data_IF_588306235369
#
_entry.id   IF_588306235369
#
_cell.length_a   1.000
_cell.length_b   1.000
_cell.length_c   1.000
_cell.angle_alpha   90.00
_cell.angle_beta   90.00
_cell.angle_gamma   90.00
#
_symmetry.space_group_name_H-M   'P 1'
#
loop_
_entity.id
_entity.type
_entity.pdbx_description
1 polymer ?
#
# COMPACT_ATOMS: atom_id res chain seq x y z
N UNK A 1 13.46 -7.31 -1.54
CA UNK A 1 11.82 -7.51 -1.03
C UNK A 1 11.44 -8.63 -2.12
N UNK A 2 10.18 -9.03 -1.16
CA UNK A 2 9.38 -9.85 -1.65
C UNK A 2 8.03 -9.23 -2.21
N UNK A 3 7.33 -8.05 -1.84
CA UNK A 3 6.10 -7.44 -2.86
C UNK A 3 6.78 -6.28 -3.27
N UNK A 4 6.34 -5.81 -3.97
CA UNK A 4 6.07 -3.90 -3.85
C UNK A 4 5.10 -3.79 -4.21
N UNK A 5 4.68 -2.29 -2.98
CA UNK A 5 3.29 -1.61 -3.15
C UNK A 5 3.20 -0.44 -3.97
N UNK A 6 3.94 -0.77 -5.77
CA UNK A 6 3.77 0.43 -6.33
C UNK A 6 2.68 1.18 -6.94
N UNK A 7 1.71 0.12 -7.28
CA UNK A 7 -0.09 0.41 -7.17
C UNK A 7 -0.11 1.25 -6.31
N UNK A 8 -0.06 0.62 -5.10
CA UNK A 8 -0.62 1.81 -4.12
C UNK A 8 0.08 2.99 -4.31
N UNK A 9 1.87 3.21 -4.62
CA UNK A 9 2.01 4.49 -4.62
C UNK A 9 1.69 5.41 -5.72
N UNK A 10 1.34 4.85 -6.80
CA UNK A 10 0.71 5.14 -8.10
C UNK A 10 -0.84 6.33 -7.77
N UNK A 11 -1.49 5.39 -7.01
CA UNK A 11 -2.95 5.89 -6.58
C UNK A 11 -3.25 6.84 -5.59
N UNK A 12 -2.10 6.87 -4.70
CA UNK A 12 -1.85 8.15 -3.81
C UNK A 12 -1.23 9.39 -4.54
N UNK A 13 -0.48 8.73 -5.61
CA UNK A 13 -0.25 10.46 -6.38
C UNK A 13 -1.77 10.68 -7.11
N UNK A 14 -2.27 10.01 -7.98
CA UNK A 14 -3.45 10.16 -8.19
C UNK A 14 -4.52 10.73 -8.06
N UNK A 15 -4.50 10.64 -6.55
CA UNK A 15 -5.36 10.95 -5.70
C UNK A 15 -5.00 12.64 -4.82
N UNK A 16 -3.63 12.41 -5.28
CA UNK A 16 -3.09 13.66 -4.39
C UNK A 16 -3.07 13.50 -2.62
N UNK A 17 -2.90 11.91 -2.59
CA UNK A 17 -2.25 11.85 -1.01
C UNK A 17 -1.02 11.23 -1.05
N UNK A 18 -0.42 11.28 0.46
CA UNK A 18 0.64 11.03 0.83
C UNK A 18 0.70 9.79 1.53
N UNK A 19 1.50 9.58 2.21
CA UNK A 19 1.73 8.35 2.97
C UNK A 19 1.42 8.68 4.53
N UNK A 20 1.33 10.02 4.99
CA UNK A 20 0.50 10.81 6.00
C UNK A 20 -0.73 10.73 6.29
N UNK A 21 -1.15 10.72 4.79
CA UNK A 21 -3.10 10.53 4.69
C UNK A 21 -3.48 9.03 5.13
N UNK A 22 -2.14 8.07 4.69
CA UNK A 22 -2.56 7.22 5.00
C UNK A 22 -2.54 6.81 6.46
N UNK A 23 -1.86 7.52 7.33
CA UNK A 23 -2.19 6.96 8.49
C UNK A 23 -3.56 8.34 9.56
N UNK A 24 -3.41 8.87 8.80
CA UNK A 24 -4.65 10.60 9.90
C UNK A 24 -6.25 10.00 8.92
N UNK A 25 -5.93 9.31 7.57
CA UNK A 25 -7.22 9.49 7.05
C UNK A 25 -8.04 7.83 7.06
N UNK A 26 -7.01 7.16 6.32
CA UNK A 26 -7.49 5.49 6.90
C UNK A 26 -7.12 5.00 8.23
N UNK A 27 -6.27 5.47 9.05
CA UNK A 27 -5.65 4.70 10.02
C UNK A 27 -4.80 4.38 10.28
N UNK A 28 -3.66 4.31 9.44
CA UNK A 28 -2.56 2.86 9.06
C UNK A 28 -1.58 3.42 10.01
N UNK A 29 -1.04 2.64 11.06
CA UNK A 29 0.29 2.67 11.50
C UNK A 29 1.11 3.11 11.16
N UNK A 30 2.00 3.95 11.13
CA UNK A 30 2.96 4.86 10.81
C UNK A 30 4.61 3.25 11.06
N UNK A 31 4.18 2.58 11.35
CA UNK A 31 5.51 1.16 11.13
C UNK A 31 4.23 0.51 10.29
N UNK A 32 3.76 0.18 9.58
CA UNK A 32 2.84 -0.52 9.18
C UNK A 32 3.47 0.41 7.50
N UNK A 33 2.80 1.43 7.55
CA UNK A 33 3.73 2.28 6.10
C UNK A 33 5.32 2.30 6.36
N UNK A 34 5.78 2.37 6.70
CA UNK A 34 7.25 1.98 6.74
C UNK A 34 7.63 0.44 6.36
N UNK A 35 7.28 -0.68 6.88
CA UNK A 35 6.68 -1.89 6.45
C UNK A 35 6.69 -2.16 4.58
N UNK A 36 5.52 -0.97 4.54
CA UNK A 36 5.23 -1.26 2.80
C UNK A 36 6.30 -0.66 2.06
N UNK A 37 6.94 0.97 2.41
CA UNK A 37 8.41 1.10 2.02
C UNK A 37 10.10 0.51 1.85
N UNK A 38 9.53 -0.97 2.73
CA UNK A 38 11.01 -2.08 2.32
C UNK A 38 10.12 -2.83 1.48
N UNK A 39 9.42 -3.05 1.45
CA UNK A 39 8.42 -4.10 0.92
C UNK A 39 8.19 -5.47 1.34
N UNK A 40 7.81 -4.75 2.48
CA UNK A 40 7.56 -5.95 3.53
C UNK A 40 5.81 -6.53 3.54
N UNK A 41 5.98 -7.82 4.07
CA UNK A 41 4.37 -8.02 4.29
C UNK A 41 3.64 -7.66 4.82
N UNK A 42 2.85 -6.71 5.01
CA UNK A 42 1.65 -6.49 5.64
C UNK A 42 0.69 -7.44 6.27
N UNK A 43 -0.52 -7.26 7.09
CA UNK A 43 -1.56 -7.97 6.98
C UNK A 43 -2.62 -7.38 5.73
N UNK A 44 -3.41 -8.75 5.69
CA UNK A 44 -4.41 -8.60 4.80
C UNK A 44 -5.76 -7.53 5.04
N UNK A 45 -5.51 -7.55 6.66
CA UNK A 45 -6.38 -6.56 7.19
C UNK A 45 -5.90 -4.68 6.93
N UNK A 46 -5.10 -4.56 6.98
CA UNK A 46 -4.19 -3.59 6.30
C UNK A 46 -4.50 -2.94 4.97
N UNK A 47 -4.04 -4.44 4.30
CA UNK A 47 -4.70 -3.82 2.69
C UNK A 47 -6.23 -3.59 2.29
N UNK A 48 -7.21 -4.74 3.28
CA UNK A 48 -8.48 -4.29 3.15
C UNK A 48 -8.74 -2.84 3.43
N UNK A 49 -8.20 -2.26 4.55
CA UNK A 49 -8.97 -1.24 4.74
C UNK A 49 -8.18 -0.34 3.94
N UNK A 50 -7.01 -0.08 3.05
CA UNK A 50 -6.61 0.71 2.16
C UNK A 50 -7.53 0.50 0.76
N UNK A 51 -7.43 -0.94 0.65
CA UNK A 51 -8.25 -1.16 -0.96
C UNK A 51 -9.85 -0.36 -0.68
N UNK A 52 -10.70 -0.70 0.65
CA UNK A 52 -12.22 0.05 0.40
C UNK A 52 -11.94 1.25 0.87
N UNK A 53 -11.08 2.20 1.21
CA UNK A 53 -10.64 3.55 1.37
C UNK A 53 -10.90 4.03 0.10
N UNK A 54 -9.66 3.83 -0.84
CA UNK A 54 -9.77 3.97 -1.67
C UNK A 54 -10.23 3.38 -3.47
N UNK A 55 -11.50 2.79 -2.68
CA UNK A 55 -12.36 1.94 -3.56
C UNK A 55 -11.71 1.28 -4.98
N UNK A 56 -10.16 0.35 -4.40
CA UNK A 56 -9.37 -0.24 -5.34
C UNK A 56 -9.57 -2.34 -4.73
N UNK A 57 -9.25 -2.66 -5.49
CA UNK A 57 -8.98 -4.29 -5.10
C UNK A 57 -7.56 -4.39 -4.35
N UNK A 58 -7.29 -5.43 -4.12
CA UNK A 58 -6.05 -5.88 -3.40
C UNK A 58 -5.15 -5.71 -4.67
N UNK A 59 -5.00 -5.87 -5.72
CA UNK A 59 -4.06 -6.28 -6.78
C UNK A 59 -3.66 -4.81 -7.41
N UNK A 60 -4.90 -3.75 -6.79
CA UNK A 60 -4.24 -2.52 -7.85
C UNK A 60 -3.20 -2.00 -6.58
N UNK A 61 -2.98 -2.28 -5.23
CA UNK A 61 -2.13 -1.70 -4.06
C UNK A 61 -0.79 -2.75 -3.94
N UNK A 62 -0.87 -4.53 -4.42
CA UNK A 62 0.58 -4.80 -4.53
C UNK A 62 0.71 -5.84 -5.07
N UNK A 63 1.70 -6.37 -5.31
CA UNK A 63 2.59 -7.15 -6.69
C UNK A 63 3.00 -7.76 -5.96
N UNK A 64 3.11 -8.59 -6.53
CA UNK A 64 4.67 -10.02 -6.34
C UNK A 64 5.82 -9.08 -7.22
N UNK A 65 7.23 -9.24 -6.09
CA UNK A 65 8.41 -8.71 -7.32
C UNK A 65 8.80 -10.46 -7.71
N UNK A 66 9.06 -10.02 -8.84
CA UNK A 66 9.26 -11.31 -9.65
C UNK A 66 10.46 -10.90 -10.46
N UNK A 67 11.76 -11.72 -10.17
CA UNK A 67 12.59 -11.63 -10.62
C UNK A 67 12.52 -11.82 -12.13
N UNK A 68 12.92 -10.62 -13.08
CA UNK A 68 13.72 -10.87 -14.30
C UNK A 68 14.16 -11.41 -14.91
N UNK A 69 14.02 -11.99 -15.24
CA UNK A 69 14.85 -13.39 -15.82
C UNK A 69 14.91 -13.17 -17.41
#
# INVERSE_FOLDING_TARGET
>A
MKVNYNGLCKLLIDKGMNKKDLHESIGIAPATIAKMGRGEFVSMEVLYRIATSLNVDFGDLVAINRKNE
#
